data_IF_424896742850
#
_entry.id   IF_424896742850
#
_cell.length_a   1.000
_cell.length_b   1.000
_cell.length_c   1.000
_cell.angle_alpha   90.00
_cell.angle_beta   90.00
_cell.angle_gamma   90.00
#
_symmetry.space_group_name_H-M   'P 1'
#
loop_
_entity.id
_entity.type
_entity.pdbx_description
1 polymer ?
#
# COMPACT_ATOMS: atom_id res chain seq x y z
N UNK A 1 8.35 -5.36 5.61
CA UNK A 1 7.72 -4.41 6.15
C UNK A 1 8.73 -3.99 7.10
N UNK A 2 9.24 -2.50 7.63
CA UNK A 2 10.08 -2.57 8.74
C UNK A 2 9.55 -2.13 9.47
N UNK A 3 9.46 -2.87 10.95
CA UNK A 3 8.84 -2.57 12.29
C UNK A 3 9.32 -1.04 13.27
N UNK A 4 8.12 -0.43 13.81
CA UNK A 4 8.39 0.14 14.53
C UNK A 4 7.63 0.56 15.51
N UNK A 5 8.15 0.27 16.59
CA UNK A 5 6.69 0.07 17.82
C UNK A 5 5.91 -0.56 17.93
N UNK A 6 6.61 -1.76 17.21
CA UNK A 6 5.55 -3.23 16.93
C UNK A 6 4.77 -3.01 16.31
N UNK A 7 4.86 -2.07 15.21
CA UNK A 7 3.39 -1.65 14.01
C UNK A 7 4.85 -1.43 12.54
N UNK A 8 4.08 -1.74 11.87
CA UNK A 8 4.88 -1.62 10.16
C UNK A 8 5.15 0.13 10.18
N UNK A 9 6.02 0.34 9.79
CA UNK A 9 6.42 1.68 9.14
C UNK A 9 5.76 2.16 7.96
N UNK A 10 4.50 3.24 7.74
CA UNK A 10 4.31 3.66 6.38
C UNK A 10 5.21 4.68 6.21
N UNK A 11 5.12 4.67 4.31
CA UNK A 11 5.95 5.82 3.99
C UNK A 11 6.45 5.64 2.18
N UNK A 12 7.24 6.78 1.95
CA UNK A 12 7.16 6.67 -0.08
C UNK A 12 8.76 5.18 -0.26
N UNK A 13 8.67 4.44 0.35
CA UNK A 13 9.86 3.59 0.22
C UNK A 13 9.56 1.93 0.00
N UNK A 14 10.32 0.92 -0.12
CA UNK A 14 9.81 -0.32 -0.64
C UNK A 14 10.00 -1.18 0.92
N UNK A 15 10.89 -0.57 1.55
CA UNK A 15 11.23 -1.17 2.67
C UNK A 15 10.28 -1.22 4.04
N UNK A 16 8.95 0.04 4.03
CA UNK A 16 7.90 0.72 4.92
C UNK A 16 6.72 -0.04 3.78
N UNK A 17 6.06 0.32 4.65
CA UNK A 17 4.20 -0.18 3.95
C UNK A 17 3.78 0.87 3.38
N UNK A 18 4.45 1.02 1.85
CA UNK A 18 4.74 1.97 0.90
C UNK A 18 4.92 2.37 0.16
N UNK A 19 4.24 3.21 -0.93
CA UNK A 19 4.78 2.85 -1.96
C UNK A 19 5.84 4.37 -2.75
N UNK A 20 5.96 3.28 -3.67
CA UNK A 20 7.26 3.81 -4.88
C UNK A 20 6.86 4.53 -5.86
N UNK A 21 6.81 6.36 -5.68
CA UNK A 21 6.37 7.04 -6.63
C UNK A 21 7.26 6.46 -7.70
N UNK A 22 6.16 6.29 -8.97
CA UNK A 22 6.47 6.40 -10.19
C UNK A 22 6.68 4.25 -10.71
N UNK A 23 6.91 3.84 -9.30
CA UNK A 23 6.73 2.11 -10.02
C UNK A 23 5.10 1.78 -9.34
N UNK A 24 4.87 1.79 -8.17
CA UNK A 24 4.15 1.66 -7.80
C UNK A 24 2.38 2.20 -7.51
N UNK A 25 2.82 3.75 -7.65
CA UNK A 25 1.94 4.36 -7.97
C UNK A 25 2.30 5.48 -8.66
N UNK A 26 1.32 5.90 -9.91
CA UNK A 26 1.69 6.95 -10.95
C UNK A 26 1.31 8.83 -10.05
N UNK A 27 1.96 9.42 -10.46
CA UNK A 27 1.68 10.92 -9.64
C UNK A 27 2.08 11.52 -10.87
N UNK A 28 1.20 12.53 -11.06
CA UNK A 28 0.93 13.17 -12.15
C UNK A 28 0.89 14.85 -11.28
N UNK A 29 1.10 16.10 -11.98
CA UNK A 29 1.06 17.05 -11.75
C UNK A 29 -0.36 18.06 -12.57
N UNK A 30 -1.21 18.21 -11.35
CA UNK A 30 -2.41 18.94 -12.31
C UNK A 30 -2.77 20.06 -11.84
N UNK A 31 -3.26 20.82 -11.94
CA UNK A 31 -3.89 22.93 -11.60
C UNK A 31 -5.09 22.11 -9.99
N UNK A 32 -4.49 23.17 -8.56
CA UNK A 32 -5.52 22.39 -7.76
C UNK A 32 -7.17 22.64 -7.94
N UNK A 33 -7.70 23.92 -9.25
CA UNK A 33 -9.13 24.39 -9.56
C UNK A 33 -9.15 22.49 -10.55
N UNK A 34 -8.60 21.81 -10.47
CA UNK A 34 -9.14 20.27 -11.27
C UNK A 34 -9.37 19.42 -10.00
N UNK A 35 -9.45 19.66 -8.91
CA UNK A 35 -9.85 18.88 -7.72
C UNK A 35 -10.69 19.31 -7.16
N UNK A 36 -11.36 18.86 -6.52
CA UNK A 36 -12.30 19.06 -5.30
C UNK A 36 -11.81 19.84 -4.21
N UNK A 37 -13.30 19.99 -2.94
CA UNK A 37 -12.54 20.33 -1.77
C UNK A 37 -11.61 19.62 -0.90
N UNK A 38 -12.37 17.95 -1.35
CA UNK A 38 -11.79 16.92 -0.33
C UNK A 38 -10.42 16.34 -1.20
N UNK A 39 -10.02 16.83 -2.03
CA UNK A 39 -9.34 16.43 -3.24
C UNK A 39 -9.59 15.24 -4.44
N UNK A 40 -10.62 15.20 -4.31
CA UNK A 40 -10.62 14.11 -5.74
C UNK A 40 -11.26 14.86 -6.98
N UNK A 41 -10.50 14.47 -8.29
CA UNK A 41 -10.69 14.64 -9.23
C UNK A 41 -11.63 15.14 -9.55
N UNK A 42 -11.90 16.30 -10.29
CA UNK A 42 -13.27 16.50 -10.47
C UNK A 42 -13.73 16.39 -12.02
N UNK A 43 -14.68 15.91 -12.74
CA UNK A 43 -15.61 15.91 -14.16
C UNK A 43 -14.60 17.03 -15.19
N UNK A 44 -14.32 16.72 -16.11
CA UNK A 44 -13.51 17.81 -16.97
C UNK A 44 -14.46 18.96 -17.02
N UNK A 45 -15.73 18.67 -17.23
CA UNK A 45 -16.51 19.68 -17.12
C UNK A 45 -16.64 21.10 -16.07
N UNK A 46 -16.06 20.73 -14.92
CA UNK A 46 -15.65 21.61 -13.89
C UNK A 46 -14.84 22.08 -13.50
N UNK A 47 -13.71 21.16 -14.47
CA UNK A 47 -11.62 21.62 -14.18
C UNK A 47 -11.54 22.90 -14.60
N UNK A 48 -11.65 23.73 -13.59
CA UNK A 48 -11.01 25.26 -13.78
C UNK A 48 -9.36 25.33 -13.92
N UNK A 49 -8.59 26.01 -15.05
CA UNK A 49 -7.34 26.19 -14.39
C UNK A 49 -7.15 27.27 -13.83
N UNK A 50 -6.22 26.66 -12.72
CA UNK A 50 -5.60 27.18 -11.40
C UNK A 50 -3.80 27.50 -11.79
N UNK A 51 -3.06 28.60 -11.17
CA UNK A 51 -1.86 28.73 -11.09
C UNK A 51 -1.21 27.80 -10.27
N UNK A 52 -1.60 27.04 -9.08
CA UNK A 52 -1.26 26.03 -8.64
C UNK A 52 -1.03 24.67 -8.84
N UNK A 53 -0.24 24.48 -8.67
CA UNK A 53 -0.14 22.70 -9.06
C UNK A 53 0.05 21.64 -8.06
N UNK A 54 -0.49 21.22 -8.19
CA UNK A 54 -0.78 19.95 -6.84
C UNK A 54 0.04 18.38 -7.74
N UNK A 55 0.62 17.08 -7.25
CA UNK A 55 0.69 16.41 -6.81
C UNK A 55 -0.66 15.30 -6.40
N UNK A 56 -1.36 14.59 -7.59
CA UNK A 56 -1.74 13.92 -7.29
C UNK A 56 -1.46 12.34 -8.02
N UNK A 57 -2.11 10.90 -7.10
CA UNK A 57 -2.32 10.04 -7.25
C UNK A 57 -3.36 9.12 -8.11
N UNK A 58 -3.20 9.28 -9.07
CA UNK A 58 -3.34 8.10 -10.56
C UNK A 58 -4.15 6.98 -10.13
N UNK A 59 -5.34 6.89 -10.64
CA UNK A 59 -6.36 5.43 -10.27
C UNK A 59 -6.16 4.79 -11.69
N UNK A 60 -4.65 3.84 -11.56
CA UNK A 60 -4.83 3.11 -13.35
C UNK A 60 -4.19 1.76 -12.67
N UNK A 61 -4.72 1.24 -11.71
CA UNK A 61 -4.10 0.09 -11.05
C UNK A 61 -2.90 -0.37 -10.74
N UNK A 62 -2.48 0.54 -10.22
CA UNK A 62 -1.05 0.48 -9.42
C UNK A 62 -1.28 0.85 -8.10
N UNK A 63 -0.74 0.56 -6.92
CA UNK A 63 -1.25 0.66 -5.80
C UNK A 63 0.22 0.22 -4.87
N UNK A 64 0.13 0.02 -3.69
CA UNK A 64 1.45 -0.69 -3.06
C UNK A 64 0.90 -2.09 -2.57
N UNK A 65 2.04 -2.58 -3.42
CA UNK A 65 2.24 -3.99 -4.10
C UNK A 65 1.65 -5.21 -2.32
N UNK A 66 0.64 -6.11 -1.96
CA UNK A 66 0.50 -7.09 -1.42
C UNK A 66 0.38 -8.59 -2.00
N UNK A 67 -0.22 -9.14 -1.12
CA UNK A 67 0.13 -11.20 -2.02
C UNK A 67 -1.17 -11.45 -1.07
N UNK A 68 -2.18 -12.16 -1.27
CA UNK A 68 -3.68 -12.80 -1.23
C UNK A 68 -2.46 -14.14 0.28
N UNK A 69 -1.48 -14.44 0.08
CA UNK A 69 -1.10 -15.61 0.71
C UNK A 69 0.57 -15.47 1.08
N UNK A 70 1.22 -16.02 2.08
CA UNK A 70 2.65 -16.08 2.25
C UNK A 70 3.58 -16.58 0.74
N UNK A 71 2.80 -17.87 0.56
CA UNK A 71 3.42 -18.45 -0.57
C UNK A 71 3.39 -17.37 -2.14
N UNK A 72 2.91 -16.85 -1.97
CA UNK A 72 2.42 -15.87 -2.99
C UNK A 72 3.62 -14.68 -3.31
N UNK A 73 4.15 -14.27 -1.91
CA UNK A 73 5.36 -13.81 -1.80
C UNK A 73 6.75 -13.91 -2.80
N UNK A 74 7.16 -13.04 -3.51
CA UNK A 74 8.49 -13.25 -3.81
C UNK A 74 9.75 -14.08 -2.77
N UNK A 75 10.45 -14.78 -3.04
CA UNK A 75 11.74 -14.75 -2.26
C UNK A 75 12.05 -14.34 -1.47
N UNK A 76 12.99 -13.28 -1.79
CA UNK A 76 13.23 -12.03 -1.47
C UNK A 76 12.44 -11.13 -0.79
N UNK A 77 11.38 -11.26 -0.26
CA UNK A 77 10.35 -11.01 0.71
C UNK A 77 9.78 -11.82 1.62
N UNK A 78 10.15 -12.79 1.31
CA UNK A 78 10.07 -13.80 2.76
C UNK A 78 10.84 -13.85 3.43
N UNK A 79 10.74 -13.99 5.23
CA UNK A 79 11.91 -14.01 5.74
C UNK A 79 12.17 -16.04 5.70
N UNK A 80 13.43 -16.48 6.26
CA UNK A 80 13.91 -17.44 6.45
C UNK A 80 12.68 -18.58 7.24
N UNK A 81 12.19 -17.84 8.19
CA UNK A 81 11.20 -18.69 8.96
C UNK A 81 9.94 -19.26 7.75
N UNK A 82 9.87 -18.75 7.00
CA UNK A 82 8.58 -18.84 5.97
C UNK A 82 9.48 -19.62 4.72
N UNK A 83 10.47 -19.93 4.52
CA UNK A 83 11.32 -20.44 3.81
C UNK A 83 12.04 -19.61 2.55
N UNK A 84 12.02 -18.13 2.99
CA UNK A 84 12.79 -17.06 2.24
C UNK A 84 14.44 -16.44 2.03
N UNK A 85 14.47 -15.34 1.64
CA UNK A 85 15.70 -15.13 2.07
C UNK A 85 15.89 -13.05 2.50
N UNK A 86 14.55 -12.66 2.82
CA UNK A 86 14.29 -11.27 3.56
C UNK A 86 14.30 -11.13 4.89
N UNK A 87 14.84 -9.97 4.87
CA UNK A 87 15.17 -10.02 6.41
C UNK A 87 14.03 -9.10 7.52
N UNK A 88 12.93 -8.69 6.52
CA UNK A 88 12.17 -7.87 7.63
C UNK A 88 11.05 -8.74 7.37
N UNK A 89 10.16 -8.35 8.80
CA UNK A 89 8.47 -9.19 9.16
C UNK A 89 8.01 -8.87 8.25
N UNK A 90 6.76 -9.84 8.17
CA UNK A 90 5.50 -10.19 6.83
C UNK A 90 4.28 -9.64 8.29
N UNK A 91 3.69 -8.65 7.38
CA UNK A 91 2.17 -8.26 7.82
C UNK A 91 1.53 -8.71 7.45
N UNK A 92 0.04 -8.57 7.39
CA UNK A 92 -0.96 -8.70 7.19
C UNK A 92 -1.91 -8.30 7.56
N UNK A 93 -3.40 -7.83 6.73
CA UNK A 93 -4.51 -7.02 7.03
C UNK A 93 -5.59 -7.76 6.16
N UNK A 94 -6.73 -7.49 7.03
CA UNK A 94 -7.74 -8.22 6.32
C UNK A 94 -8.28 -6.70 5.99
N UNK A 95 -8.82 -7.15 4.58
CA UNK A 95 -9.29 -6.25 3.22
C UNK A 95 -10.54 -5.18 3.32
N UNK A 96 -11.50 -5.60 4.68
CA UNK A 96 -12.31 -5.45 4.81
C UNK A 96 -11.86 -3.62 5.87
N UNK A 97 -10.57 -3.69 6.13
CA UNK A 97 -10.18 -2.66 6.45
C UNK A 97 -9.44 -1.81 5.64
N UNK A 98 -9.44 -2.36 4.20
CA UNK A 98 -9.05 -0.98 2.83
C UNK A 98 -10.16 -0.43 2.41
N UNK A 99 -10.46 0.25 3.25
CA UNK A 99 -11.89 1.32 2.48
C UNK A 99 -11.81 2.64 2.53
N UNK A 100 -12.61 3.44 1.89
CA UNK A 100 -12.73 5.09 2.02
C UNK A 100 -11.86 5.40 0.85
N UNK A 101 -11.09 5.60 0.74
CA UNK A 101 -10.25 6.63 -0.31
C UNK A 101 -9.19 5.44 -1.13
N UNK A 102 -9.20 4.21 -0.17
CA UNK A 102 -8.36 3.20 -1.09
C UNK A 102 -8.95 1.80 -0.92
N UNK A 103 -8.35 0.99 -1.85
CA UNK A 103 -9.31 -0.69 -1.97
C UNK A 103 -8.08 -0.89 -2.55
N UNK A 104 -8.08 -2.42 -2.05
CA UNK A 104 -7.83 -3.44 -2.78
C UNK A 104 -7.72 -4.20 -4.30
N UNK A 105 -6.86 -4.15 -4.95
CA UNK A 105 -7.94 -4.90 -6.58
C UNK A 105 -6.88 -6.03 -6.60
N UNK A 106 -7.16 -7.02 -6.82
CA UNK A 106 -6.15 -8.35 -7.22
C UNK A 106 -6.02 -8.04 -8.62
N UNK A 107 -4.67 -8.12 -8.95
CA UNK A 107 -4.27 -7.72 -10.39
C UNK A 107 -4.17 -9.12 -11.15
N UNK A 108 -3.50 -10.06 -10.52
CA UNK A 108 -3.04 -11.40 -10.21
C UNK A 108 -3.48 -12.22 -9.91
N UNK A 109 -3.23 -13.72 -10.11
CA UNK A 109 -3.56 -15.15 -9.20
C UNK A 109 -2.70 -14.14 -7.80
N UNK A 110 -1.70 -14.08 -7.88
CA UNK A 110 -1.11 -14.03 -6.33
C UNK A 110 -1.00 -12.42 -5.87
N UNK A 111 -1.09 -11.61 -6.99
CA UNK A 111 -0.79 -9.91 -6.65
C UNK A 111 -2.09 -9.05 -6.49
N UNK A 112 -1.75 -8.34 -5.38
CA UNK A 112 -3.10 -7.77 -5.32
C UNK A 112 -2.28 -6.27 -4.62
N UNK A 113 -3.17 -5.26 -5.71
CA UNK A 113 -2.58 -3.60 -5.66
C UNK A 113 -3.53 -2.88 -4.50
N UNK A 114 -3.15 -2.08 -3.53
CA UNK A 114 -3.50 -1.15 -2.54
C UNK A 114 -3.57 0.54 -2.98
N UNK A 115 -4.49 0.30 -4.23
CA UNK A 115 -4.74 1.79 -4.92
C UNK A 115 -5.43 2.55 -4.51
N UNK A 116 -5.35 3.78 -4.66
CA UNK A 116 -6.45 4.92 -4.78
C UNK A 116 -7.84 4.38 -5.12
N UNK A 117 -9.32 4.88 -4.56
CA UNK A 117 -10.25 4.13 -5.06
C UNK A 117 -10.49 5.31 -6.35
N UNK A 118 -10.24 6.76 -6.34
CA UNK A 118 -10.14 7.67 -7.51
C UNK A 118 -9.00 8.39 -7.80
N UNK A 119 -8.78 8.98 -9.08
CA UNK A 119 -7.57 9.71 -8.59
C UNK A 119 -8.16 11.04 -7.42
N UNK A 120 -6.87 11.43 -6.41
CA UNK A 120 -6.87 12.21 -5.85
C UNK A 120 -5.49 12.99 -5.42
N UNK A 121 -5.65 13.90 -4.38
CA UNK A 121 -4.31 14.42 -4.03
C UNK A 121 -3.38 13.34 -3.53
N UNK A 122 -2.07 13.36 -3.24
CA UNK A 122 -1.35 12.31 -3.21
C UNK A 122 -1.18 12.55 -2.01
N UNK A 123 -1.01 13.36 -1.09
CA UNK A 123 -0.87 13.36 0.37
C UNK A 123 -2.12 12.39 1.08
N UNK A 124 -3.45 12.61 0.04
CA UNK A 124 -4.78 12.25 0.69
C UNK A 124 -4.47 10.63 0.46
N UNK A 125 -4.17 10.05 -0.58
CA UNK A 125 -3.62 8.59 -0.38
C UNK A 125 -2.77 8.04 0.65
N UNK A 126 -1.27 9.10 0.54
CA UNK A 126 -0.87 8.30 1.40
C UNK A 126 -1.35 8.70 2.95
N UNK A 127 -2.16 9.34 3.47
CA UNK A 127 -2.59 9.60 4.70
C UNK A 127 -3.91 8.29 5.03
N UNK A 128 -4.50 7.84 3.61
CA UNK A 128 -5.27 7.22 4.04
C UNK A 128 -4.88 5.41 3.89
N UNK A 129 -3.64 5.64 3.71
CA UNK A 129 -2.53 3.94 3.86
C UNK A 129 -2.33 4.18 5.46
N UNK A 130 -1.72 5.43 5.73
CA UNK A 130 -1.10 5.60 6.76
C UNK A 130 -2.04 5.29 8.13
N UNK A 131 -3.31 5.20 7.97
CA UNK A 131 -4.37 5.35 8.70
C UNK A 131 -4.76 3.75 9.12
N UNK A 132 -4.63 2.77 7.71
CA UNK A 132 -4.35 1.74 7.92
C UNK A 132 -3.84 1.03 9.26
N UNK A 133 -2.46 1.88 9.28
CA UNK A 133 -1.44 1.37 9.95
C UNK A 133 -2.04 0.33 11.34
N UNK A 134 -2.61 0.94 12.38
CA UNK A 134 -3.02 0.36 13.28
C UNK A 134 -3.86 -1.04 12.99
N UNK A 135 -4.38 -1.34 12.05
CA UNK A 135 -4.77 -2.59 11.38
C UNK A 135 -4.33 -3.78 10.87
N UNK A 136 -2.54 -3.62 10.91
CA UNK A 136 -1.72 -4.01 10.66
C UNK A 136 -1.60 -5.21 11.40
N UNK A 137 -1.31 -6.52 11.24
CA UNK A 137 -1.05 -7.42 11.92
C UNK A 137 0.11 -8.27 12.26
N UNK A 138 0.76 -8.09 12.60
CA UNK A 138 2.34 -9.20 12.19
C UNK A 138 2.17 -10.72 12.20
N UNK A 139 2.57 -10.91 11.28
CA UNK A 139 2.55 -12.54 11.28
C UNK A 139 3.65 -13.16 12.02
N UNK A 140 2.79 -14.18 13.00
CA UNK A 140 3.65 -14.94 13.91
C UNK A 140 4.85 -15.87 12.80
N UNK A 141 5.98 -15.95 13.01
CA UNK A 141 6.53 -16.98 12.54
C UNK A 141 6.19 -18.39 13.12
N UNK A 142 5.75 -19.73 12.11
CA UNK A 142 5.42 -20.89 12.68
C UNK A 142 6.75 -21.21 13.54
N UNK A 143 5.57 -21.94 14.52
CA UNK A 143 6.25 -22.70 15.76
C UNK A 143 6.90 -23.90 15.47
N UNK A 144 8.86 -23.38 15.69
CA UNK A 144 9.62 -24.96 15.15
C UNK A 144 9.00 -25.85 16.10
N UNK A 145 8.52 -26.73 15.41
CA UNK A 145 8.38 -28.10 15.90
C UNK A 145 9.42 -28.76 16.69
N UNK A 146 10.56 -27.72 17.73
CA UNK A 146 11.64 -28.76 18.21
C UNK A 146 10.75 -30.07 18.93
N UNK A 147 10.41 -30.88 18.13
CA UNK A 147 9.90 -32.62 18.67
C UNK A 147 11.15 -32.95 18.97
N UNK A 148 11.21 -32.54 20.86
CA UNK A 148 12.22 -33.81 21.36
C UNK A 148 11.80 -34.99 20.65
N UNK A 149 13.29 -36.08 20.63
CA UNK A 149 13.15 -37.02 20.63
C UNK A 149 14.34 -37.58 21.41
N UNK A 150 13.43 -38.35 22.17
CA UNK A 150 14.54 -39.15 23.40
C UNK A 150 16.02 -39.74 22.95
#
# INVERSE_FOLDING_TARGET
MMEDNDKPKIGRCPRLLGVRLGRDIDVEQIPRGWLDEKGYLLPSQERVNSGEQVDVAIRNNKGMSTSLSIEGLPNFRKPPAFGGIGKDPLWKIDDSKLMGDIEAVQDSPTHVSIMPRTTMLLNKYETALANTQKDWEKVPEPENETGVSR
#
